data_IF_378458554187
#
_entry.id   IF_378458554187
#
_cell.length_a   1.000
_cell.length_b   1.000
_cell.length_c   1.000
_cell.angle_alpha   90.00
_cell.angle_beta   90.00
_cell.angle_gamma   90.00
#
_symmetry.space_group_name_H-M   'P 1'
#
loop_
_entity.id
_entity.type
_entity.pdbx_description
1 polymer ?
#
# COMPACT_ATOMS: atom_id res chain seq x y z
N UNK A 1 -15.59 -17.75 -18.75
CA UNK A 1 -14.78 -18.16 -17.73
C UNK A 1 -14.80 -16.71 -16.87
N UNK A 2 -14.90 -16.53 -15.85
CA UNK A 2 -14.38 -15.75 -14.69
C UNK A 2 -13.34 -16.09 -14.26
N UNK A 3 -12.59 -14.61 -14.69
CA UNK A 3 -11.26 -14.53 -13.77
C UNK A 3 -10.89 -14.26 -12.83
N UNK A 4 -9.68 -13.52 -12.21
CA UNK A 4 -9.57 -13.18 -10.79
C UNK A 4 -9.80 -11.30 -11.12
N UNK A 5 -9.65 -11.43 -12.39
CA UNK A 5 -9.37 -9.94 -12.78
C UNK A 5 -10.73 -9.31 -13.17
N UNK A 6 -11.96 -10.28 -13.06
CA UNK A 6 -13.60 -9.88 -13.71
C UNK A 6 -14.30 -10.42 -12.45
N UNK A 7 -14.10 -10.83 -11.28
CA UNK A 7 -14.74 -11.11 -10.26
C UNK A 7 -14.51 -10.43 -9.42
N UNK A 8 -15.97 -10.47 -8.58
CA UNK A 8 -15.91 -9.26 -6.98
C UNK A 8 -15.81 -10.54 -6.26
N UNK A 9 -14.14 -10.49 -5.72
CA UNK A 9 -13.75 -10.87 -4.46
C UNK A 9 -13.78 -10.33 -3.04
N UNK A 10 -14.16 -10.71 -2.27
CA UNK A 10 -14.19 -10.09 -1.28
C UNK A 10 -13.48 -10.63 -0.43
N UNK A 11 -12.08 -9.51 -0.59
CA UNK A 11 -11.61 -8.77 0.05
C UNK A 11 -11.62 -8.46 1.06
N UNK A 12 -11.09 -8.77 2.87
CA UNK A 12 -11.44 -7.84 3.62
C UNK A 12 -10.10 -6.73 3.49
N UNK A 13 -10.70 -6.11 4.08
CA UNK A 13 -9.58 -4.51 4.47
C UNK A 13 -8.59 -4.59 5.27
N UNK A 14 -7.59 -3.67 5.34
CA UNK A 14 -6.60 -3.84 6.74
C UNK A 14 -7.99 -3.61 8.21
N UNK A 15 -7.49 -4.13 9.06
CA UNK A 15 -7.83 -3.73 10.62
C UNK A 15 -7.60 -2.62 11.60
N UNK A 16 -6.30 -2.53 11.13
CA UNK A 16 -5.60 -1.53 11.77
C UNK A 16 -5.68 -0.22 11.34
N UNK A 17 -5.70 0.88 12.49
CA UNK A 17 -5.89 2.29 12.32
C UNK A 17 -4.80 2.89 11.63
N UNK A 18 -5.38 2.95 10.35
CA UNK A 18 -4.31 4.60 9.29
C UNK A 18 -3.91 5.81 9.75
N UNK A 19 -4.75 5.99 10.82
CA UNK A 19 -4.37 7.66 11.55
C UNK A 19 -3.04 7.70 12.27
N UNK A 20 -2.48 6.04 12.50
CA UNK A 20 -1.75 6.13 13.32
C UNK A 20 -0.51 6.24 12.66
N UNK A 21 -0.31 6.22 11.11
CA UNK A 21 1.14 5.68 10.46
C UNK A 21 1.69 6.66 10.37
N UNK A 22 3.04 6.82 10.69
CA UNK A 22 4.30 7.85 10.18
C UNK A 22 5.09 7.67 9.34
N UNK A 23 5.41 8.22 8.35
CA UNK A 23 6.01 8.23 7.50
C UNK A 23 7.82 7.83 7.75
N UNK A 24 7.83 7.13 7.88
CA UNK A 24 9.58 6.14 8.42
C UNK A 24 10.34 5.76 7.56
N UNK A 25 9.65 5.10 6.29
CA UNK A 25 10.65 4.83 5.40
C UNK A 25 9.85 5.59 4.00
N UNK A 26 10.60 6.10 3.03
CA UNK A 26 10.49 6.91 1.89
C UNK A 26 11.04 5.40 0.89
N UNK A 27 10.27 5.13 0.38
CA UNK A 27 10.27 4.66 -1.32
C UNK A 27 10.35 4.92 -2.45
N UNK A 28 11.36 5.08 -3.10
CA UNK A 28 11.90 5.86 -4.62
C UNK A 28 10.92 4.61 -5.55
N UNK A 29 10.47 4.85 -5.97
CA UNK A 29 9.53 4.20 -7.42
C UNK A 29 8.49 2.99 -6.64
N UNK A 30 7.50 3.46 -7.12
CA UNK A 30 6.02 2.83 -6.40
C UNK A 30 5.82 2.13 -7.22
N UNK A 31 6.86 1.04 -7.75
CA UNK A 31 6.78 0.03 -9.09
C UNK A 31 5.76 -1.69 -8.06
N UNK A 32 5.36 -2.63 -9.20
CA UNK A 32 4.36 -3.61 -8.61
C UNK A 32 5.59 -4.42 -7.87
N UNK A 33 6.53 -4.61 -8.23
CA UNK A 33 7.81 -5.37 -6.73
C UNK A 33 7.44 -4.66 -5.31
N UNK A 34 7.77 -3.41 -5.31
CA UNK A 34 7.60 -2.67 -4.18
C UNK A 34 6.27 -2.98 -3.10
N UNK A 35 5.04 -3.12 -3.83
CA UNK A 35 3.69 -3.14 -3.56
C UNK A 35 3.25 -4.74 -2.72
N UNK A 36 4.43 -5.76 -3.71
CA UNK A 36 3.88 -7.28 -3.60
C UNK A 36 4.97 -7.47 -2.29
N UNK A 37 5.68 -6.78 -2.14
CA UNK A 37 7.11 -7.21 -1.11
C UNK A 37 7.04 -6.13 -0.29
N UNK A 38 7.85 -4.80 -0.06
CA UNK A 38 8.15 -4.31 1.17
C UNK A 38 6.65 -3.25 1.74
N UNK A 39 5.91 -3.17 0.93
CA UNK A 39 4.89 -2.63 1.42
C UNK A 39 3.79 -3.70 2.08
N UNK A 40 3.84 -5.18 1.39
CA UNK A 40 3.03 -6.43 2.16
C UNK A 40 3.65 -6.64 3.42
N UNK A 41 4.84 -7.12 3.48
CA UNK A 41 5.80 -7.00 4.72
C UNK A 41 5.22 -6.14 5.98
N UNK A 42 5.58 -4.89 5.78
CA UNK A 42 5.34 -3.64 6.66
C UNK A 42 3.75 -3.64 7.22
N UNK A 43 3.10 -3.97 5.74
CA UNK A 43 1.34 -4.14 6.25
C UNK A 43 1.09 -5.20 7.53
N UNK A 44 1.44 -6.55 7.05
CA UNK A 44 1.85 -7.47 8.25
C UNK A 44 2.55 -7.11 9.57
N UNK A 45 3.54 -6.28 9.68
CA UNK A 45 3.66 -5.92 10.74
C UNK A 45 2.93 -5.10 11.74
N UNK A 46 1.87 -3.96 10.69
CA UNK A 46 0.94 -3.31 11.36
C UNK A 46 -0.49 -4.16 11.39
N UNK A 47 -0.28 -5.08 11.17
CA UNK A 47 -1.74 -6.27 11.62
C UNK A 47 -1.39 -7.01 12.68
N UNK A 48 0.02 -7.52 12.97
CA UNK A 48 0.50 -7.86 14.28
C UNK A 48 1.39 -7.20 15.21
N UNK A 49 1.76 -5.96 15.12
CA UNK A 49 2.21 -5.21 16.14
C UNK A 49 1.29 -3.84 16.28
N UNK A 50 1.80 -2.61 17.61
CA UNK A 50 1.51 -1.65 17.52
C UNK A 50 2.57 -0.59 16.76
N UNK A 51 2.59 -1.25 15.96
CA UNK A 51 3.81 -0.76 15.28
C UNK A 51 3.42 0.79 14.24
N UNK A 52 3.68 1.87 14.21
CA UNK A 52 3.43 2.95 13.52
C UNK A 52 4.42 3.48 12.00
N UNK A 53 5.20 2.61 11.28
CA UNK A 53 5.78 2.44 10.65
C UNK A 53 4.79 2.54 9.21
N UNK A 54 4.79 3.81 8.78
CA UNK A 54 4.09 4.13 7.28
C UNK A 54 5.60 4.00 6.51
N UNK A 55 4.83 3.88 5.03
CA UNK A 55 5.72 3.97 3.87
C UNK A 55 5.61 5.54 2.96
N UNK A 56 6.18 6.02 2.70
CA UNK A 56 6.17 7.21 1.93
C UNK A 56 6.77 7.25 0.62
N UNK A 57 5.79 7.21 -0.86
CA UNK A 57 5.77 6.55 -2.11
C UNK A 57 6.33 8.17 -2.56
N UNK A 58 7.58 7.97 -3.82
CA UNK A 58 7.78 8.70 -4.19
C UNK A 58 8.26 8.50 -5.92
N UNK A 59 7.54 9.03 -6.76
CA UNK A 59 8.33 8.56 -8.42
C UNK A 59 8.94 9.66 -8.93
N UNK A 60 9.83 9.35 -9.47
CA UNK A 60 10.74 10.65 -9.76
C UNK A 60 10.66 10.84 -11.45
N UNK A 61 9.49 9.87 -12.25
CA UNK A 61 9.98 9.56 -13.73
C UNK A 61 8.66 10.02 -14.12
N UNK A 62 8.30 11.64 -14.80
CA UNK A 62 7.20 11.50 -15.39
C UNK A 62 6.60 10.93 -16.12
N UNK A 63 5.41 9.79 -16.14
CA UNK A 63 5.05 9.22 -17.11
C UNK A 63 3.51 8.59 -16.10
N UNK A 64 3.74 6.68 -16.74
CA UNK A 64 2.18 5.95 -15.78
C UNK A 64 2.10 6.42 -14.47
N UNK A 65 3.63 6.71 -14.28
CA UNK A 65 3.55 6.74 -12.45
C UNK A 65 3.06 8.09 -11.81
N UNK A 66 2.58 9.01 -12.86
CA UNK A 66 1.50 9.67 -12.09
C UNK A 66 -0.08 9.41 -11.89
N UNK A 67 -0.42 8.53 -13.09
CA UNK A 67 -1.68 8.27 -13.59
C UNK A 67 -1.70 7.05 -12.72
N UNK A 68 -0.80 6.32 -12.40
CA UNK A 68 -1.15 4.99 -11.16
C UNK A 68 -1.14 5.57 -9.70
N UNK A 69 -0.13 6.46 -9.32
CA UNK A 69 -0.46 7.71 -7.65
C UNK A 69 -1.77 7.87 -7.66
N UNK A 70 -2.38 8.86 -8.84
CA UNK A 70 -3.76 9.36 -8.86
C UNK A 70 -5.33 8.09 -8.59
N UNK A 71 -4.46 7.19 -9.46
CA UNK A 71 -5.47 6.24 -9.29
C UNK A 71 -5.37 5.81 -7.26
N UNK A 72 -4.33 5.80 -7.07
CA UNK A 72 -4.26 5.34 -6.00
C UNK A 72 -5.07 6.42 -4.93
N UNK A 73 -4.08 7.48 -4.98
CA UNK A 73 -5.20 8.87 -3.94
C UNK A 73 -7.00 8.62 -4.17
N UNK A 74 -7.23 8.20 -5.15
CA UNK A 74 -8.68 8.17 -5.73
C UNK A 74 -9.82 7.00 -4.45
N UNK A 75 -8.69 5.65 -4.43
CA UNK A 75 -8.67 4.55 -3.67
C UNK A 75 -8.34 4.77 -2.21
N UNK A 76 -8.37 6.14 -1.80
CA UNK A 76 -7.59 6.39 -0.51
C UNK A 76 -6.19 5.47 0.02
N UNK A 77 -5.39 5.32 -1.25
CA UNK A 77 -3.92 4.73 -1.05
C UNK A 77 -4.35 3.09 -1.21
N UNK A 78 -5.60 2.28 -1.24
CA UNK A 78 -6.06 0.94 -0.89
C UNK A 78 -5.03 0.17 -2.00
N UNK A 79 -5.17 -0.97 -2.43
CA UNK A 79 -4.37 -1.76 -3.68
C UNK A 79 -4.81 -3.73 -3.05
N UNK A 80 -5.04 -3.75 -3.99
CA UNK A 80 -4.68 -5.63 -3.82
C UNK A 80 -3.85 -6.27 -4.36
N UNK A 81 -3.17 -7.13 -3.43
CA UNK A 81 -2.17 -8.36 -3.80
C UNK A 81 -2.78 -9.49 -3.49
N UNK A 82 -2.52 -10.03 -5.24
CA UNK A 82 -3.21 -11.14 -5.37
C UNK A 82 -2.46 -12.54 -5.69
N UNK A 83 -2.14 -13.46 -4.62
CA UNK A 83 -0.88 -14.46 -4.55
C UNK A 83 -1.88 -15.24 -5.50
N UNK A 84 -0.67 -16.22 -6.62
CA UNK A 84 -0.89 -17.16 -7.27
C UNK A 84 -0.21 -17.97 -7.37
N UNK A 85 -0.92 -19.24 -6.67
CA UNK A 85 0.36 -20.79 -6.68
C UNK A 85 -0.70 -21.55 -7.50
N UNK A 86 0.36 -22.75 -7.99
CA UNK A 86 -0.48 -23.81 -9.11
C UNK A 86 -1.71 -24.33 -8.78
N UNK A 87 -2.40 -24.47 -7.48
CA UNK A 87 -3.51 -24.98 -7.35
C UNK A 87 -4.24 -24.23 -6.29
N UNK A 88 -4.07 -22.92 -5.74
CA UNK A 88 -4.74 -22.30 -5.07
C UNK A 88 -4.49 -20.23 -5.13
N UNK A 89 -5.42 -19.89 -4.74
CA UNK A 89 -5.32 -18.35 -4.95
C UNK A 89 -6.05 -17.78 -3.62
N UNK A 90 -5.09 -16.53 -3.57
CA UNK A 90 -5.11 -15.42 -2.38
C UNK A 90 -4.86 -13.99 -2.70
N UNK A 91 -6.15 -13.38 -2.14
CA UNK A 91 -6.17 -11.85 -2.16
C UNK A 91 -6.57 -11.38 -0.72
N UNK A 92 -5.48 -10.12 -0.47
CA UNK A 92 -5.15 -9.16 0.28
C UNK A 92 -5.49 -8.08 0.19
N UNK A 93 -6.10 -6.89 1.12
CA UNK A 93 -6.10 -5.59 0.90
C UNK A 93 -5.17 -4.92 1.33
N UNK A 94 -4.47 -4.13 0.96
CA UNK A 94 -3.17 -3.12 1.39
C UNK A 94 -3.70 -1.79 1.29
N UNK A 95 -3.26 -0.85 2.30
CA UNK A 95 -3.34 0.51 2.48
C UNK A 95 -1.74 1.00 2.77
N UNK A 96 -1.66 2.22 1.72
CA UNK A 96 -0.02 3.00 1.55
C UNK A 96 -0.58 4.12 2.41
N UNK A 97 0.67 4.71 3.11
CA UNK A 97 0.69 6.29 3.91
C UNK A 97 1.02 7.51 2.94
N UNK A 98 0.22 8.25 2.90
CA UNK A 98 0.78 9.48 2.01
C UNK A 98 0.65 10.66 2.66
N UNK A 99 1.43 10.94 3.86
CA UNK A 99 1.98 11.86 4.49
C UNK A 99 3.11 12.37 3.93
N UNK A 100 3.24 13.53 3.52
CA UNK A 100 3.99 14.74 3.01
C UNK A 100 5.33 14.33 4.60
N UNK A 101 6.70 14.39 4.32
CA UNK A 101 7.50 14.06 5.23
C UNK A 101 7.81 15.67 6.66
N UNK A 102 6.84 16.59 5.97
CA UNK A 102 6.65 18.26 6.16
C UNK A 102 5.74 18.65 7.16
N UNK A 103 5.17 17.73 7.73
CA UNK A 103 3.88 18.42 8.66
C UNK A 103 4.29 18.37 10.34
N UNK A 104 5.45 18.39 10.56
CA UNK A 104 5.72 17.93 11.97
C UNK A 104 6.57 19.62 12.49
N UNK A 105 6.03 20.32 13.34
CA UNK A 105 6.71 21.68 13.80
C UNK A 105 7.41 20.79 15.40
N UNK A 106 8.56 20.19 14.77
CA UNK A 106 9.68 20.30 15.79
C UNK A 106 9.76 21.33 16.40
N UNK A 107 9.46 21.69 17.45
CA UNK A 107 10.22 22.75 18.37
C UNK A 107 11.66 21.95 18.65
N UNK A 108 12.27 22.68 18.62
CA UNK A 108 13.89 22.09 19.42
C UNK A 108 13.84 22.66 21.14
#
# INVERSE_FOLDING_TARGET
>A
MTTIVDSNLPVARPSWDHSRLESRIVHLGCGAFHRAHQALYTHHLLESTDSDWGICEVNLMPGNDRVLIENLKKQQLLYTVAEKRRRKHRAENYRFDERSPASGNRRL
#
